data_IF_215694677542
#
_entry.id   IF_215694677542
#
_cell.length_a   1.000
_cell.length_b   1.000
_cell.length_c   1.000
_cell.angle_alpha   90.00
_cell.angle_beta   90.00
_cell.angle_gamma   90.00
#
_symmetry.space_group_name_H-M   'P 1'
#
loop_
_entity.id
_entity.type
_entity.pdbx_description
1 polymer ?
#
# COMPACT_ATOMS: atom_id res chain seq x y z
N UNK A 1 -65.28 39.92 49.40
CA UNK A 1 -64.02 40.43 50.05
C UNK A 1 -63.19 38.89 50.21
N UNK A 2 -61.75 38.81 49.66
CA UNK A 2 -60.67 38.08 50.36
C UNK A 2 -60.86 36.97 50.86
N UNK A 3 -60.44 35.64 51.14
CA UNK A 3 -59.06 35.11 50.34
C UNK A 3 -58.89 33.90 50.78
N UNK A 4 -58.04 33.06 49.77
CA UNK A 4 -57.69 32.00 50.05
C UNK A 4 -57.44 30.85 51.18
N UNK A 5 -57.51 29.77 51.13
CA UNK A 5 -56.45 29.21 51.36
C UNK A 5 -56.89 27.15 50.87
N UNK A 6 -56.68 26.99 50.12
CA UNK A 6 -55.82 25.27 49.16
C UNK A 6 -55.35 24.72 50.02
N UNK A 7 -55.34 23.40 50.04
CA UNK A 7 -55.07 22.35 50.07
C UNK A 7 -54.93 20.73 50.55
N UNK A 8 -55.21 19.71 49.20
CA UNK A 8 -55.57 18.61 49.51
C UNK A 8 -54.77 17.51 49.66
N UNK A 9 -54.74 16.43 50.28
CA UNK A 9 -53.90 15.25 49.93
C UNK A 9 -54.66 14.23 50.28
N UNK A 10 -55.43 12.84 49.97
CA UNK A 10 -55.73 12.11 49.88
C UNK A 10 -55.64 10.98 49.40
N UNK A 11 -54.67 10.03 50.31
CA UNK A 11 -55.63 8.50 50.00
C UNK A 11 -55.49 7.64 49.02
N UNK A 12 -53.72 6.91 48.83
CA UNK A 12 -53.40 5.71 48.16
C UNK A 12 -52.38 5.19 48.34
N UNK A 13 -52.94 4.09 48.79
CA UNK A 13 -51.75 3.29 49.30
C UNK A 13 -52.36 1.60 49.38
N UNK A 14 -53.73 1.19 49.34
CA UNK A 14 -54.24 -0.11 49.72
C UNK A 14 -55.10 -0.75 48.54
N UNK A 15 -54.71 -0.37 47.19
CA UNK A 15 -55.36 -1.19 46.13
C UNK A 15 -54.56 -2.08 45.02
N UNK A 16 -53.00 -1.57 46.10
CA UNK A 16 -51.90 -2.21 44.51
C UNK A 16 -51.30 -3.73 45.06
N UNK A 17 -51.83 -4.71 45.59
CA UNK A 17 -52.14 -5.85 45.82
C UNK A 17 -53.00 -6.92 45.10
N UNK A 18 -53.85 -6.85 44.61
CA UNK A 18 -55.00 -7.68 43.79
C UNK A 18 -55.08 -7.38 42.80
N UNK A 19 -53.91 -6.72 41.66
CA UNK A 19 -54.64 -6.67 40.31
C UNK A 19 -53.15 -7.51 39.26
N UNK A 20 -51.81 -7.96 40.51
CA UNK A 20 -51.10 -8.39 39.29
C UNK A 20 -50.96 -9.87 39.79
N UNK A 21 -52.32 -10.96 39.32
CA UNK A 21 -52.68 -12.04 39.08
C UNK A 21 -53.62 -12.62 37.93
N UNK A 22 -54.14 -11.42 37.00
CA UNK A 22 -54.61 -10.92 36.03
C UNK A 22 -53.96 -11.15 35.09
N UNK A 23 -52.76 -10.76 35.16
CA UNK A 23 -51.50 -10.47 33.87
C UNK A 23 -50.89 -12.00 32.99
N UNK A 24 -51.43 -13.07 33.46
CA UNK A 24 -50.88 -14.46 33.05
C UNK A 24 -52.07 -15.39 32.05
N UNK A 25 -52.73 -14.57 31.40
CA UNK A 25 -53.67 -15.29 29.96
C UNK A 25 -52.55 -14.86 28.89
N UNK A 26 -52.06 -15.35 28.34
CA UNK A 26 -51.10 -15.53 27.24
C UNK A 26 -52.62 -15.56 26.07
N UNK A 27 -52.21 -14.40 25.05
CA UNK A 27 -53.49 -14.78 24.04
C UNK A 27 -52.54 -15.83 22.87
N UNK A 28 -53.02 -16.95 23.12
CA UNK A 28 -52.76 -17.74 21.72
C UNK A 28 -53.09 -17.37 21.22
N UNK A 29 -52.61 -17.18 19.98
CA UNK A 29 -53.24 -16.82 18.30
C UNK A 29 -53.13 -18.20 17.97
N UNK A 30 -54.33 -19.03 17.54
CA UNK A 30 -54.01 -19.79 16.91
C UNK A 30 -53.94 -20.06 15.48
N UNK A 31 -53.19 -20.96 14.84
CA UNK A 31 -53.14 -20.86 13.15
C UNK A 31 -54.07 -20.99 12.32
N UNK A 32 -54.04 -19.91 12.08
CA UNK A 32 -55.53 -19.47 10.85
C UNK A 32 -55.31 -20.12 9.40
N UNK A 33 -56.03 -21.48 9.64
CA UNK A 33 -56.07 -22.17 8.38
C UNK A 33 -56.81 -21.75 7.38
N UNK A 34 -56.53 -21.02 6.06
CA UNK A 34 -57.60 -20.70 4.96
C UNK A 34 -58.01 -22.00 4.44
N UNK A 35 -59.11 -22.32 4.01
CA UNK A 35 -59.59 -23.12 3.44
C UNK A 35 -59.55 -23.00 1.97
N UNK A 36 -58.42 -23.52 0.95
CA UNK A 36 -58.43 -23.06 -0.05
C UNK A 36 -59.44 -24.05 -1.03
N UNK A 37 -60.46 -24.94 -0.79
CA UNK A 37 -61.10 -25.41 -1.66
C UNK A 37 -62.58 -25.36 -1.80
N UNK A 38 -62.62 -23.87 -1.01
CA UNK A 38 -64.16 -23.20 -0.91
C UNK A 38 -64.75 -22.48 -2.50
N UNK A 39 -66.00 -22.80 -2.73
CA UNK A 39 -66.38 -22.89 -3.66
C UNK A 39 -66.62 -21.10 -3.97
N UNK A 40 -66.18 -20.76 -3.03
CA UNK A 40 -66.20 -18.56 -3.20
C UNK A 40 -64.91 -18.27 -3.05
N UNK A 41 -63.91 -18.90 -3.38
CA UNK A 41 -62.85 -17.85 -3.99
C UNK A 41 -62.40 -17.69 -4.89
N UNK A 42 -62.43 -16.28 -5.13
CA UNK A 42 -61.88 -15.31 -6.38
C UNK A 42 -60.86 -15.60 -6.70
N UNK A 43 -60.82 -16.91 -7.49
CA UNK A 43 -59.00 -17.31 -7.65
C UNK A 43 -58.70 -16.93 -9.27
N UNK A 44 -57.77 -15.99 -8.87
CA UNK A 44 -57.05 -15.44 -10.61
C UNK A 44 -56.19 -16.08 -10.68
N UNK A 45 -56.11 -17.28 -12.08
CA UNK A 45 -55.20 -18.27 -12.46
C UNK A 45 -54.12 -17.44 -13.26
N UNK A 46 -53.13 -17.55 -13.15
CA UNK A 46 -51.93 -16.73 -14.05
C UNK A 46 -51.43 -18.08 -14.98
N UNK A 47 -51.70 -18.17 -16.11
CA UNK A 47 -51.12 -19.00 -17.15
C UNK A 47 -49.33 -18.64 -17.06
N UNK A 48 -48.61 -19.31 -16.43
CA UNK A 48 -47.01 -19.35 -17.07
C UNK A 48 -46.41 -19.70 -18.52
N UNK A 49 -47.59 -20.35 -19.43
CA UNK A 49 -46.97 -21.16 -20.37
C UNK A 49 -47.26 -19.30 -21.89
N UNK A 50 -47.17 -18.35 -21.19
CA UNK A 50 -47.34 -17.30 -22.63
C UNK A 50 -46.94 -16.19 -21.75
N UNK A 51 -45.83 -15.75 -22.10
CA UNK A 51 -45.45 -14.27 -21.84
C UNK A 51 -45.65 -13.25 -22.75
N UNK A 52 -46.71 -12.19 -22.21
CA UNK A 52 -46.84 -11.67 -23.49
C UNK A 52 -45.83 -10.37 -24.48
N UNK A 53 -46.52 -10.43 -25.51
CA UNK A 53 -45.33 -10.00 -26.67
C UNK A 53 -45.04 -8.39 -25.70
N UNK A 54 -43.39 -8.10 -25.20
CA UNK A 54 -43.29 -6.72 -25.21
C UNK A 54 -42.86 -6.77 -26.41
N UNK A 55 -43.35 -5.15 -26.92
CA UNK A 55 -43.42 -4.77 -27.95
C UNK A 55 -42.19 -3.53 -27.78
N UNK A 56 -40.79 -3.98 -27.59
CA UNK A 56 -39.92 -3.20 -27.96
C UNK A 56 -39.36 -2.39 -29.10
N UNK A 57 -40.06 -0.92 -29.00
CA UNK A 57 -40.39 -0.19 -30.12
C UNK A 57 -38.14 -0.51 -30.69
N UNK A 58 -38.19 -0.81 -32.02
CA UNK A 58 -36.80 -0.70 -32.32
C UNK A 58 -36.28 0.60 -32.42
N UNK A 59 -35.26 1.08 -31.04
CA UNK A 59 -34.37 2.58 -31.36
C UNK A 59 -33.95 2.50 -32.60
N UNK A 60 -34.17 3.23 -33.68
CA UNK A 60 -32.91 3.93 -34.69
C UNK A 60 -31.77 4.21 -33.59
N UNK A 61 -30.54 3.40 -34.37
CA UNK A 61 -29.63 3.33 -33.64
C UNK A 61 -28.37 3.28 -35.11
N UNK A 62 -27.48 4.66 -35.16
CA UNK A 62 -26.50 4.33 -35.49
C UNK A 62 -24.90 4.37 -35.66
N UNK A 63 -24.58 3.34 -35.95
CA UNK A 63 -23.49 2.34 -35.91
C UNK A 63 -22.69 3.16 -36.81
N UNK A 64 -21.14 3.18 -35.60
CA UNK A 64 -19.93 3.69 -36.68
C UNK A 64 -18.80 2.83 -36.44
N UNK A 65 -18.20 2.43 -36.91
CA UNK A 65 -16.49 1.88 -36.51
C UNK A 65 -15.51 3.16 -36.19
N UNK A 66 -14.77 3.18 -35.16
CA UNK A 66 -13.83 3.73 -35.04
C UNK A 66 -12.86 3.18 -33.85
N UNK A 67 -11.25 3.50 -34.44
CA UNK A 67 -10.12 2.96 -33.89
C UNK A 67 -10.55 4.03 -32.24
N UNK A 68 -10.17 3.17 -31.11
CA UNK A 68 -10.56 3.64 -29.51
C UNK A 68 -9.11 3.05 -28.84
N UNK A 69 -8.63 3.39 -27.60
CA UNK A 69 -7.53 3.15 -26.78
C UNK A 69 -8.72 2.82 -25.24
N UNK A 70 -8.89 1.60 -24.71
CA UNK A 70 -9.17 1.04 -23.69
C UNK A 70 -7.62 1.25 -22.48
N UNK A 71 -8.17 2.18 -21.67
CA UNK A 71 -7.70 2.81 -20.74
C UNK A 71 -7.78 2.07 -19.41
N UNK A 72 -7.35 1.85 -18.23
CA UNK A 72 -7.51 1.54 -16.97
C UNK A 72 -6.49 3.00 -15.94
N UNK A 73 -6.85 3.11 -14.89
CA UNK A 73 -5.92 3.51 -13.69
C UNK A 73 -5.01 2.18 -12.97
N UNK A 74 -3.11 2.29 -13.76
CA UNK A 74 -2.74 1.42 -13.01
C UNK A 74 -2.74 2.02 -11.53
N UNK A 75 -3.10 1.30 -10.67
CA UNK A 75 -2.55 0.87 -9.36
C UNK A 75 -1.00 1.40 -8.85
N UNK A 76 -0.42 0.58 -9.35
CA UNK A 76 0.94 0.24 -9.06
C UNK A 76 1.88 1.21 -10.12
N UNK A 77 3.02 1.70 -9.73
CA UNK A 77 3.85 2.30 -10.77
C UNK A 77 5.18 1.24 -10.42
N UNK A 78 6.58 0.62 -11.09
CA UNK A 78 7.76 -0.02 -10.67
C UNK A 78 8.37 1.23 -10.39
N UNK A 79 9.51 1.24 -9.35
CA UNK A 79 10.69 1.89 -9.88
C UNK A 79 12.22 0.71 -9.31
N UNK A 80 13.35 1.11 -9.35
CA UNK A 80 14.52 0.50 -8.74
C UNK A 80 14.57 1.42 -7.33
N UNK A 81 14.86 0.10 -6.71
CA UNK A 81 15.80 0.51 -5.15
C UNK A 81 17.10 0.01 -5.34
N UNK A 82 18.01 0.77 -4.71
CA UNK A 82 19.35 0.30 -4.41
C UNK A 82 18.92 0.40 -2.39
N UNK A 83 20.11 -0.96 -2.40
CA UNK A 83 19.76 -1.34 -0.97
C UNK A 83 21.15 -1.60 0.04
N UNK A 84 21.49 -1.42 0.98
CA UNK A 84 23.16 -1.13 1.20
C UNK A 84 23.04 -1.60 2.74
N UNK A 85 23.42 -2.31 3.50
CA UNK A 85 23.14 -2.62 4.51
C UNK A 85 25.09 -3.15 5.27
N UNK A 86 25.61 -2.42 5.79
CA UNK A 86 27.17 -2.08 6.39
C UNK A 86 26.69 -2.50 7.93
N UNK A 87 26.88 -3.84 8.49
CA UNK A 87 26.68 -3.96 9.58
C UNK A 87 28.23 -3.70 10.05
N UNK A 88 28.34 -3.75 11.31
CA UNK A 88 29.92 -3.26 12.29
C UNK A 88 29.68 -4.11 13.56
N UNK A 89 30.43 -4.95 13.32
CA UNK A 89 30.89 -5.78 14.68
C UNK A 89 32.44 -5.04 14.99
N UNK A 90 32.31 -4.42 16.38
CA UNK A 90 33.23 -4.00 16.86
C UNK A 90 33.89 -4.56 18.55
N UNK A 91 35.23 -4.63 18.48
CA UNK A 91 36.34 -4.69 19.80
C UNK A 91 37.11 -4.29 19.53
N UNK A 92 37.06 -3.57 20.69
CA UNK A 92 38.27 -2.55 21.32
C UNK A 92 39.39 -3.35 22.39
N UNK A 93 40.47 -3.21 21.95
CA UNK A 93 41.65 -3.92 23.12
C UNK A 93 42.18 -2.80 23.61
N UNK A 94 42.28 -2.96 24.97
CA UNK A 94 43.54 -2.02 25.55
C UNK A 94 44.93 -2.96 25.36
N UNK A 95 45.99 -1.95 24.56
CA UNK A 95 47.73 -2.54 24.32
C UNK A 95 48.22 -1.89 25.17
N UNK A 96 48.41 -2.47 26.07
CA UNK A 96 49.50 -2.73 27.47
C UNK A 96 50.53 -2.54 27.24
N UNK A 97 51.69 -2.74 28.19
CA UNK A 97 53.31 -2.39 27.85
C UNK A 97 53.28 -3.92 27.69
N UNK A 98 54.81 -4.36 26.47
CA UNK A 98 54.67 -5.69 26.20
C UNK A 98 53.89 -6.00 25.12
N UNK A 99 53.30 -5.87 24.67
CA UNK A 99 52.16 -5.56 23.69
C UNK A 99 50.78 -6.73 23.86
N UNK A 100 50.57 -6.91 25.08
CA UNK A 100 49.40 -7.69 26.13
C UNK A 100 48.07 -6.43 25.80
N UNK A 101 47.52 -7.47 24.95
CA UNK A 101 46.05 -6.90 24.94
C UNK A 101 45.03 -7.24 25.95
N UNK A 102 44.05 -6.54 26.78
CA UNK A 102 42.99 -6.55 27.69
C UNK A 102 41.89 -6.04 27.55
N UNK A 103 40.42 -6.75 27.76
CA UNK A 103 39.44 -6.06 27.16
C UNK A 103 39.15 -4.97 28.10
N UNK A 104 38.43 -3.89 27.67
CA UNK A 104 38.01 -2.46 28.42
C UNK A 104 36.23 -2.45 28.17
N UNK A 105 35.96 -1.59 28.99
CA UNK A 105 34.50 -1.10 29.16
C UNK A 105 33.71 -0.59 27.99
N UNK A 106 32.98 -1.19 27.61
CA UNK A 106 32.10 -1.16 26.55
C UNK A 106 33.03 -1.43 25.49
N UNK A 107 34.07 -2.22 25.44
CA UNK A 107 34.93 -2.29 24.38
C UNK A 107 34.00 -3.63 23.14
N UNK A 108 32.86 -4.02 23.42
CA UNK A 108 32.34 -4.82 22.54
C UNK A 108 31.06 -3.58 21.79
N UNK A 109 30.76 -3.52 20.69
CA UNK A 109 29.58 -2.83 20.14
C UNK A 109 29.08 -3.95 18.81
N UNK A 110 28.04 -4.17 18.18
CA UNK A 110 27.49 -4.42 17.23
C UNK A 110 26.29 -3.11 16.69
N UNK A 111 26.47 -2.64 15.74
CA UNK A 111 25.49 -1.45 15.12
C UNK A 111 25.40 -1.33 12.91
N UNK A 112 24.52 -1.09 12.73
CA UNK A 112 24.24 -0.34 11.10
C UNK A 112 24.73 0.55 11.28
N UNK A 113 25.72 0.80 9.88
CA UNK A 113 26.65 1.86 9.60
C UNK A 113 25.71 2.79 9.07
N UNK A 114 25.59 3.89 9.35
CA UNK A 114 24.79 4.94 8.21
C UNK A 114 25.64 5.29 7.12
N UNK A 115 24.97 4.73 5.75
CA UNK A 115 25.23 4.68 4.18
C UNK A 115 24.56 5.94 3.58
N UNK A 116 25.45 6.70 3.50
CA UNK A 116 24.67 8.19 2.43
C UNK A 116 23.88 7.29 0.89
N UNK A 117 23.84 8.01 -0.01
CA UNK A 117 22.59 7.78 -1.08
C UNK A 117 24.07 7.47 -1.92
N UNK A 118 25.26 8.45 -1.83
CA UNK A 118 26.27 8.43 -2.59
C UNK A 118 27.44 7.34 -2.61
N UNK A 119 27.44 6.64 -1.27
CA UNK A 119 28.33 5.54 -0.79
C UNK A 119 27.65 4.19 -0.93
N UNK A 120 26.26 4.10 -0.77
CA UNK A 120 25.43 3.27 -1.71
C UNK A 120 25.57 3.03 -2.77
N UNK A 121 25.66 4.09 -3.69
CA UNK A 121 25.76 4.37 -5.23
C UNK A 121 27.37 3.91 -5.88
N UNK A 122 28.55 4.16 -4.78
CA UNK A 122 29.40 3.84 -5.50
C UNK A 122 29.82 1.93 -4.55
N UNK A 123 29.29 1.91 -3.84
CA UNK A 123 29.49 0.27 -3.78
C UNK A 123 28.53 -0.69 -4.87
N UNK A 124 27.61 0.15 -5.49
CA UNK A 124 27.12 -0.63 -6.54
C UNK A 124 27.85 -0.83 -7.72
N UNK A 125 28.53 0.86 -8.22
CA UNK A 125 29.23 1.12 -9.10
C UNK A 125 30.10 0.37 -9.38
N UNK A 126 31.29 0.68 -8.59
CA UNK A 126 32.47 0.86 -8.14
C UNK A 126 32.85 -0.28 -7.49
N UNK A 127 31.62 -1.18 -6.87
CA UNK A 127 32.22 -2.24 -5.93
C UNK A 127 33.24 -1.87 -4.61
N UNK A 128 32.88 -0.03 -4.47
CA UNK A 128 34.16 0.12 -3.15
C UNK A 128 33.39 1.03 -2.35
N UNK A 129 33.93 0.88 -1.17
CA UNK A 129 33.64 0.98 0.30
C UNK A 129 34.62 1.71 1.07
N UNK A 130 34.33 2.72 1.79
CA UNK A 130 35.27 3.68 2.77
C UNK A 130 35.61 3.56 4.07
N UNK A 131 35.43 2.57 4.81
CA UNK A 131 34.82 2.71 6.19
C UNK A 131 36.73 3.85 7.19
N UNK A 132 36.08 5.45 6.66
CA UNK A 132 37.24 6.27 7.36
C UNK A 132 38.50 6.01 6.29
N UNK A 133 39.62 7.08 6.53
CA UNK A 133 40.18 7.42 5.48
C UNK A 133 41.62 6.25 5.72
N UNK A 134 41.81 5.39 5.97
CA UNK A 134 42.41 4.16 5.80
C UNK A 134 42.10 2.58 5.06
N UNK A 135 40.36 2.50 5.73
CA UNK A 135 40.00 1.19 5.29
C UNK A 135 39.53 1.38 4.21
N UNK A 136 39.51 1.50 2.75
CA UNK A 136 38.91 0.97 1.70
C UNK A 136 38.97 -0.34 1.37
N UNK A 137 37.63 -0.85 1.38
CA UNK A 137 37.32 -2.00 1.16
C UNK A 137 36.87 -2.19 -0.41
N UNK A 138 37.21 -3.39 -0.97
CA UNK A 138 37.40 -3.54 -2.68
C UNK A 138 36.82 -5.01 -3.20
N UNK A 139 35.69 -4.92 -4.35
CA UNK A 139 35.55 -6.04 -4.84
C UNK A 139 33.92 -5.89 -4.52
N UNK A 140 33.31 -5.61 -3.88
CA UNK A 140 31.93 -5.53 -3.49
C UNK A 140 31.14 -6.26 -4.82
N UNK A 141 30.00 -6.66 -4.74
CA UNK A 141 29.23 -7.41 -5.70
C UNK A 141 27.70 -6.92 -5.32
N UNK A 142 27.39 -6.50 -6.30
CA UNK A 142 25.37 -6.38 -6.47
C UNK A 142 24.72 -7.95 -6.17
N UNK A 143 23.69 -8.13 -5.32
CA UNK A 143 23.45 -9.10 -4.53
C UNK A 143 23.84 -9.86 -4.16
N UNK A 144 24.79 -9.43 -3.52
CA UNK A 144 25.91 -10.40 -2.75
C UNK A 144 26.23 -10.10 -1.28
N UNK A 145 26.15 -10.73 -0.35
CA UNK A 145 26.70 -10.41 0.90
C UNK A 145 27.92 -10.64 1.46
N UNK A 146 28.84 -9.94 1.65
CA UNK A 146 30.56 -9.98 1.61
C UNK A 146 30.84 -9.47 3.33
N UNK A 147 31.52 -10.29 3.88
CA UNK A 147 31.97 -9.95 5.53
C UNK A 147 33.91 -9.81 5.37
N UNK A 148 34.23 -8.64 5.83
CA UNK A 148 35.76 -8.63 6.04
C UNK A 148 35.98 -8.28 7.34
N UNK A 149 37.68 -8.92 7.90
CA UNK A 149 38.19 -8.09 9.46
C UNK A 149 39.11 -6.98 8.69
N UNK A 150 38.93 -5.80 9.56
CA UNK A 150 39.83 -5.23 8.99
C UNK A 150 40.46 -4.51 10.63
N UNK A 151 41.12 -2.47 10.74
CA UNK A 151 41.48 -2.61 12.17
C UNK A 151 41.38 -1.36 11.74
N UNK A 152 40.17 -0.56 12.67
CA UNK A 152 39.75 0.70 12.90
C UNK A 152 40.88 2.01 13.39
N UNK A 153 41.24 1.24 14.05
CA UNK A 153 42.50 2.01 14.65
C UNK A 153 43.36 1.51 15.79
N UNK A 154 44.71 2.06 15.80
CA UNK A 154 45.77 1.40 16.25
C UNK A 154 46.62 0.46 15.09
N UNK A 155 47.33 -0.53 15.51
CA UNK A 155 48.08 -1.18 14.58
C UNK A 155 48.25 -2.62 15.25
N UNK A 156 48.03 -3.87 14.17
CA UNK A 156 48.78 -5.15 14.98
C UNK A 156 49.43 -5.82 13.58
N UNK A 157 50.03 -6.17 14.30
CA UNK A 157 51.37 -7.11 13.10
C UNK A 157 51.11 -8.21 13.58
N UNK A 158 51.44 -9.38 12.44
CA UNK A 158 51.47 -10.40 12.42
C UNK A 158 52.22 -11.81 13.80
N UNK A 159 53.09 -10.71 14.46
CA UNK A 159 54.12 -11.31 15.13
C UNK A 159 53.23 -11.19 16.56
N UNK A 160 52.04 -10.17 16.65
CA UNK A 160 51.22 -10.29 17.72
C UNK A 160 51.60 -9.07 18.31
N UNK A 161 52.33 -8.16 18.11
CA UNK A 161 52.76 -6.80 18.51
C UNK A 161 51.18 -6.15 18.39
N UNK A 162 51.26 -4.90 19.26
CA UNK A 162 50.50 -4.14 19.01
C UNK A 162 50.75 -2.60 19.35
N UNK A 163 50.23 -1.81 18.80
CA UNK A 163 50.27 0.01 19.09
C UNK A 163 48.89 0.89 18.88
N UNK A 164 48.67 0.74 20.28
CA UNK A 164 47.51 1.38 20.37
C UNK A 164 47.33 2.90 20.55
N UNK A 165 46.49 3.41 20.18
CA UNK A 165 46.15 4.94 19.63
C UNK A 165 44.61 5.27 20.63
N UNK A 166 44.59 6.77 20.51
CA UNK A 166 43.34 7.14 21.11
C UNK A 166 42.15 7.23 20.18
N UNK A 167 40.81 6.35 20.55
CA UNK A 167 39.59 5.75 19.76
C UNK A 167 38.47 6.75 20.37
N UNK A 168 37.42 7.17 19.64
CA UNK A 168 35.94 7.41 20.24
C UNK A 168 35.21 7.20 19.13
N UNK A 169 34.07 6.77 19.71
CA UNK A 169 33.03 6.34 18.90
C UNK A 169 31.35 6.89 19.71
N UNK A 170 30.61 6.90 19.38
CA UNK A 170 29.31 6.95 20.06
C UNK A 170 29.01 6.19 21.35
N UNK A 171 30.03 5.13 21.85
CA UNK A 171 29.63 4.24 22.99
C UNK A 171 30.74 4.54 24.14
N UNK A 172 31.93 5.17 23.50
CA UNK A 172 32.95 5.95 24.37
C UNK A 172 34.18 6.33 23.87
N UNK A 173 34.70 6.84 24.60
CA UNK A 173 36.30 7.21 24.24
C UNK A 173 37.28 6.25 25.16
N UNK A 174 38.81 6.03 24.73
CA UNK A 174 39.50 5.13 25.14
C UNK A 174 40.95 5.57 24.50
N UNK A 175 41.73 4.77 25.11
CA UNK A 175 42.86 5.36 24.79
C UNK A 175 44.00 4.54 25.23
N UNK A 176 45.48 4.54 24.38
CA UNK A 176 46.03 3.36 24.36
C UNK A 176 45.45 2.13 24.16
N UNK A 177 44.25 2.24 22.62
CA UNK A 177 43.58 0.73 22.33
C UNK A 177 43.81 0.37 20.77
N UNK A 178 43.03 -0.81 20.63
CA UNK A 178 43.56 -1.47 18.94
C UNK A 178 41.95 -1.62 19.05
N UNK A 179 41.60 -1.18 17.95
CA UNK A 179 40.12 -1.35 17.42
C UNK A 179 40.24 -2.85 16.17
N UNK A 180 39.89 -3.32 16.68
CA UNK A 180 39.47 -4.55 15.00
C UNK A 180 37.58 -4.66 15.33
N UNK A 181 37.87 -4.77 14.15
CA UNK A 181 36.29 -4.85 13.23
C UNK A 181 36.00 -5.90 12.50
N UNK A 182 34.73 -6.58 12.50
CA UNK A 182 33.68 -7.10 11.22
C UNK A 182 32.59 -6.58 10.55
N UNK A 183 33.02 -6.31 9.51
CA UNK A 183 32.24 -5.32 8.17
C UNK A 183 31.27 -6.20 8.06
N UNK A 184 30.47 -6.52 7.79
CA UNK A 184 29.20 -6.96 6.91
C UNK A 184 28.81 -6.45 5.89
N UNK A 185 29.09 -6.58 4.90
CA UNK A 185 28.02 -5.50 3.96
C UNK A 185 27.07 -6.21 2.90
N UNK A 186 25.94 -6.00 2.75
CA UNK A 186 25.01 -6.82 2.12
C UNK A 186 24.73 -5.65 0.90
N UNK A 187 24.45 -6.16 -0.29
CA UNK A 187 23.84 -5.24 -0.97
C UNK A 187 22.42 -5.72 -1.86
N UNK A 188 21.86 -5.17 -2.51
CA UNK A 188 20.65 -5.82 -3.12
C UNK A 188 20.39 -4.83 -3.61
N UNK A 189 19.64 -5.01 -4.90
CA UNK A 189 19.22 -4.31 -6.30
C UNK A 189 17.72 -5.04 -6.68
N UNK A 190 16.69 -4.20 -6.33
CA UNK A 190 15.06 -4.76 -6.48
C UNK A 190 14.69 -3.62 -7.30
N UNK A 191 13.44 -4.05 -7.91
CA UNK A 191 12.27 -3.15 -8.88
C UNK A 191 11.58 -3.70 -7.86
N UNK A 192 11.03 -2.54 -7.18
CA UNK A 192 9.37 -2.79 -6.52
C UNK A 192 8.52 -1.80 -6.50
N UNK A 193 7.09 -1.91 -6.19
CA UNK A 193 5.94 -1.27 -6.41
C UNK A 193 6.14 -0.32 -5.58
N UNK A 194 5.65 1.08 -6.17
CA UNK A 194 5.12 2.10 -5.83
C UNK A 194 3.53 2.81 -6.14
N UNK A 195 2.51 3.04 -5.27
CA UNK A 195 1.56 3.76 -5.31
C UNK A 195 1.74 5.14 -5.20
N UNK A 196 1.63 5.86 -6.09
CA UNK A 196 2.00 7.22 -6.70
C UNK A 196 1.22 8.06 -5.31
N UNK A 197 -0.40 7.85 -6.01
CA UNK A 197 -1.52 8.71 -5.24
C UNK A 197 -1.31 8.47 -3.51
N UNK A 198 -0.77 7.56 -2.95
CA UNK A 198 -0.46 7.25 -1.47
C UNK A 198 0.35 7.70 -1.24
N UNK A 199 1.77 8.18 -2.57
CA UNK A 199 3.13 8.57 -2.08
C UNK A 199 3.62 7.69 -0.73
N UNK A 200 3.59 6.19 -1.45
CA UNK A 200 3.81 5.16 -1.18
C UNK A 200 4.48 4.05 -1.60
N UNK A 201 5.97 3.41 -1.74
CA UNK A 201 6.31 2.62 -2.11
C UNK A 201 6.75 1.34 -1.02
N UNK A 202 5.98 -0.08 -1.81
CA UNK A 202 6.69 -1.27 -0.81
C UNK A 202 7.79 -1.84 -1.20
N UNK A 203 8.61 -2.34 -0.54
CA UNK A 203 9.88 -2.96 -0.08
C UNK A 203 9.66 -4.09 -0.34
N UNK A 204 10.39 -5.23 -0.64
CA UNK A 204 10.40 -6.58 -0.73
C UNK A 204 10.13 -7.39 0.91
N UNK A 205 10.70 -6.58 1.89
CA UNK A 205 10.63 -6.86 3.10
C UNK A 205 9.57 -6.93 3.42
N UNK A 206 8.54 -6.21 3.15
CA UNK A 206 7.17 -5.77 3.45
C UNK A 206 7.42 -4.26 4.26
N UNK A 207 8.18 -3.29 3.80
CA UNK A 207 8.57 -2.39 4.69
C UNK A 207 7.73 -1.00 3.39
N UNK A 208 7.31 -0.48 4.40
CA UNK A 208 6.50 0.86 3.33
C UNK A 208 6.70 2.16 3.55
N UNK A 209 7.73 2.43 3.34
CA UNK A 209 8.16 4.09 2.71
C UNK A 209 7.37 5.44 2.56
N UNK A 210 7.34 6.59 2.27
CA UNK A 210 7.07 7.70 1.99
C UNK A 210 8.19 7.76 0.32
N UNK A 211 7.56 7.71 -0.61
CA UNK A 211 8.01 7.60 -1.91
C UNK A 211 9.12 8.94 -2.69
N UNK A 212 7.99 10.03 -1.66
CA UNK A 212 8.78 11.21 -2.40
C UNK A 212 10.05 11.83 -1.89
N UNK A 213 10.48 11.07 -0.55
CA UNK A 213 11.83 11.03 0.23
C UNK A 213 13.09 10.17 0.02
N UNK A 214 12.59 10.00 -1.36
CA UNK A 214 13.83 9.13 -2.37
C UNK A 214 14.71 7.99 -1.29
N UNK A 215 14.32 8.11 -0.20
CA UNK A 215 15.14 6.70 0.91
C UNK A 215 14.08 6.48 1.97
N UNK A 216 14.94 5.24 2.91
CA UNK A 216 14.42 4.89 3.70
C UNK A 216 14.96 3.86 4.46
N UNK A 217 14.92 3.53 6.13
CA UNK A 217 15.45 2.52 6.72
C UNK A 217 14.98 1.42 6.44
N UNK A 218 15.19 -0.42 5.53
CA UNK A 218 14.84 -1.04 5.61
C UNK A 218 15.40 -1.77 7.22
N UNK A 219 14.57 -2.50 8.03
CA UNK A 219 14.88 -3.38 8.98
C UNK A 219 16.29 -4.80 8.48
N UNK A 220 15.04 -5.05 7.38
CA UNK A 220 16.15 -6.35 6.47
C UNK A 220 17.40 -6.25 5.63
N UNK A 221 17.09 -5.18 5.04
CA UNK A 221 18.13 -4.64 3.55
C UNK A 221 18.74 -3.05 4.20
N UNK A 222 18.55 -2.82 5.25
CA UNK A 222 19.72 -1.43 5.82
C UNK A 222 18.93 -0.27 4.94
N UNK A 223 19.97 0.90 4.66
CA UNK A 223 20.03 1.97 3.75
C UNK A 223 19.07 1.74 2.18
N UNK A 224 18.00 2.37 1.97
CA UNK A 224 17.24 1.73 0.77
C UNK A 224 17.21 3.24 0.41
N UNK A 225 17.31 3.50 -1.09
CA UNK A 225 17.46 5.04 -1.85
C UNK A 225 16.82 4.37 -3.19
N UNK A 226 16.55 5.12 -3.69
CA UNK A 226 15.78 5.37 -5.42
C UNK A 226 15.22 7.06 -5.48
N UNK A 227 15.38 7.06 -6.40
CA UNK A 227 14.58 8.16 -7.34
C UNK A 227 13.16 8.78 -7.37
N UNK A 228 12.98 9.89 -6.47
CA UNK A 228 11.46 10.29 -7.32
C UNK A 228 11.26 10.29 -8.33
N UNK A 229 10.37 9.68 -9.39
CA UNK A 229 9.89 10.47 -10.66
C UNK A 229 9.32 11.64 -10.60
N UNK A 230 9.30 13.05 -11.03
CA UNK A 230 8.63 13.76 -10.91
C UNK A 230 7.47 13.57 -11.79
N UNK A 231 5.84 13.53 -10.97
CA UNK A 231 4.56 13.71 -11.32
C UNK A 231 4.88 13.85 -13.06
N UNK A 232 4.55 13.18 -14.01
CA UNK A 232 4.53 13.39 -15.36
C UNK A 232 3.45 14.18 -15.39
N UNK A 233 3.25 15.43 -16.22
CA UNK A 233 2.58 16.42 -16.36
C UNK A 233 1.31 15.78 -16.77
N UNK A 234 1.20 14.82 -17.64
CA UNK A 234 0.24 14.43 -18.73
C UNK A 234 -0.12 12.64 -18.02
N UNK A 235 0.62 12.27 -16.58
CA UNK A 235 0.69 10.76 -15.53
C UNK A 235 -0.03 9.84 -16.83
N UNK A 236 0.24 9.74 -18.18
CA UNK A 236 0.32 8.73 -19.08
C UNK A 236 1.19 7.17 -18.25
N UNK A 237 1.65 7.30 -17.63
CA UNK A 237 2.07 6.22 -16.80
C UNK A 237 1.57 5.27 -15.45
N UNK A 238 0.26 6.36 -15.26
CA UNK A 238 -0.62 5.31 -14.62
C UNK A 238 -1.54 4.96 -15.83
N UNK A 239 -1.76 4.88 -16.88
CA UNK A 239 -2.71 4.22 -17.61
C UNK A 239 -2.32 2.61 -17.74
N UNK A 240 -3.06 1.87 -17.64
CA UNK A 240 -2.67 0.90 -18.67
C UNK A 240 -3.57 0.70 -19.98
N UNK A 241 -3.01 0.34 -21.05
CA UNK A 241 -3.83 -0.30 -21.69
C UNK A 241 -4.29 -1.17 -22.19
N UNK A 242 -5.84 -1.75 -22.03
CA UNK A 242 -6.33 -2.65 -21.92
C UNK A 242 -6.87 -3.53 -23.30
N UNK A 243 -6.72 -2.46 -24.17
CA UNK A 243 -7.36 -2.70 -25.25
C UNK A 243 -6.43 -1.70 -26.53
N UNK A 244 -6.21 -1.51 -27.41
CA UNK A 244 -6.24 -0.89 -28.49
C UNK A 244 -6.70 -1.40 -30.38
N UNK A 245 -7.57 -0.48 -30.85
CA UNK A 245 -7.86 -1.12 -32.10
C UNK A 245 -9.18 -0.58 -32.18
N UNK A 246 -9.80 -1.07 -33.54
CA UNK A 246 -11.43 -0.71 -34.21
C UNK A 246 -12.50 -1.24 -32.81
N UNK A 247 -13.51 -0.17 -32.67
CA UNK A 247 -14.62 -0.66 -31.79
C UNK A 247 -15.75 0.07 -32.34
N UNK A 248 -17.20 -0.63 -31.98
CA UNK A 248 -18.06 -0.07 -32.82
C UNK A 248 -18.85 0.93 -32.23
N UNK A 249 -19.20 1.87 -32.49
CA UNK A 249 -19.70 3.35 -31.46
C UNK A 249 -21.30 3.01 -32.20
N UNK A 250 -22.19 2.86 -31.03
CA UNK A 250 -23.62 2.82 -30.94
C UNK A 250 -24.36 4.32 -30.70
N UNK A 251 -25.08 4.68 -31.27
CA UNK A 251 -25.61 6.13 -30.95
C UNK A 251 -27.08 6.01 -31.17
N UNK A 252 -27.71 6.57 -30.14
CA UNK A 252 -29.19 6.14 -30.62
C UNK A 252 -29.18 7.68 -31.23
N UNK A 253 -30.62 7.70 -32.24
CA UNK A 253 -30.83 8.79 -32.80
C UNK A 253 -32.60 8.93 -32.00
N UNK A 254 -32.84 10.00 -31.51
CA UNK A 254 -34.11 10.87 -30.64
C UNK A 254 -34.36 11.86 -31.48
N UNK A 255 -35.20 11.91 -31.58
CA UNK A 255 -35.92 12.94 -32.36
C UNK A 255 -36.24 14.16 -31.15
N UNK A 256 -36.11 13.43 -29.94
CA UNK A 256 -36.38 15.01 -29.03
C UNK A 256 -34.40 15.46 -28.55
N UNK A 257 -34.28 16.55 -28.28
CA UNK A 257 -32.86 16.99 -27.78
C UNK A 257 -31.82 16.61 -26.92
N UNK A 258 -32.58 15.49 -26.31
CA UNK A 258 -31.31 14.93 -25.18
C UNK A 258 -30.73 13.33 -25.94
N UNK A 259 -30.09 13.58 -26.67
CA UNK A 259 -28.88 12.23 -27.13
C UNK A 259 -29.03 11.07 -26.28
N UNK A 260 -29.20 9.99 -26.29
CA UNK A 260 -28.65 8.90 -25.73
C UNK A 260 -26.97 9.00 -25.98
N UNK A 261 -26.35 8.73 -23.83
CA UNK A 261 -24.88 8.46 -23.98
C UNK A 261 -24.68 7.39 -25.20
N UNK A 262 -23.36 7.80 -25.87
CA UNK A 262 -23.10 6.71 -26.84
C UNK A 262 -22.41 5.58 -26.08
N UNK A 263 -22.67 4.22 -26.74
CA UNK A 263 -21.78 3.59 -26.15
C UNK A 263 -20.76 2.77 -26.64
N UNK A 264 -19.69 1.90 -26.32
CA UNK A 264 -18.87 1.55 -27.33
C UNK A 264 -18.82 0.38 -27.11
N UNK A 265 -18.81 -0.49 -28.17
CA UNK A 265 -19.05 -2.17 -27.98
C UNK A 265 -18.13 -2.51 -28.97
N UNK A 266 -17.15 -3.44 -28.46
CA UNK A 266 -16.16 -4.53 -29.54
C UNK A 266 -16.67 -6.35 -28.68
N UNK A 267 -16.27 -7.32 -29.72
CA UNK A 267 -16.83 -8.72 -29.84
C UNK A 267 -16.04 -9.26 -30.90
N UNK A 268 -14.88 -9.89 -30.33
CA UNK A 268 -14.08 -10.84 -30.76
C UNK A 268 -13.82 -11.99 -29.98
N UNK A 269 -13.23 -12.80 -30.50
CA UNK A 269 -12.79 -14.03 -29.74
C UNK A 269 -12.13 -14.00 -28.54
N UNK A 270 -11.58 -12.95 -28.25
CA UNK A 270 -10.62 -12.54 -26.80
C UNK A 270 -11.30 -11.37 -26.04
N UNK A 271 -11.69 -11.00 -26.65
CA UNK A 271 -12.14 -9.23 -25.64
C UNK A 271 -13.55 -9.61 -26.10
N UNK A 272 -14.54 -8.93 -25.24
CA UNK A 272 -15.83 -8.65 -25.27
C UNK A 272 -16.24 -7.81 -24.24
N UNK A 273 -16.81 -6.10 -24.60
CA UNK A 273 -16.90 -5.26 -23.60
C UNK A 273 -17.95 -4.32 -24.43
N UNK A 274 -19.05 -3.75 -23.75
CA UNK A 274 -19.70 -2.51 -24.10
C UNK A 274 -19.64 -1.64 -22.83
N UNK A 275 -19.08 -0.37 -23.68
CA UNK A 275 -19.00 0.98 -22.36
C UNK A 275 -19.94 1.68 -22.62
N UNK A 276 -20.35 2.38 -21.52
CA UNK A 276 -21.41 3.67 -22.07
C UNK A 276 -20.46 4.97 -21.62
N UNK A 277 -20.34 5.93 -22.24
CA UNK A 277 -19.61 7.15 -22.08
C UNK A 277 -20.36 7.92 -20.81
N UNK A 278 -19.76 7.96 -20.06
CA UNK A 278 -20.21 9.06 -18.48
C UNK A 278 -20.29 10.69 -18.57
N UNK A 279 -18.37 10.65 -19.49
CA UNK A 279 -18.16 12.19 -19.53
C UNK A 279 -16.92 12.24 -20.33
N UNK A 280 -16.23 13.46 -20.05
CA UNK A 280 -15.24 13.59 -20.75
C UNK A 280 -14.19 14.52 -19.61
N UNK A 281 -12.95 14.35 -20.27
CA UNK A 281 -11.70 14.59 -19.35
C UNK A 281 -10.45 15.35 -20.47
N UNK A 282 -9.83 16.40 -20.26
CA UNK A 282 -8.80 17.08 -21.33
C UNK A 282 -7.75 16.49 -20.37
N UNK A 283 -6.58 15.55 -21.09
CA UNK A 283 -5.54 15.13 -20.56
C UNK A 283 -4.27 15.42 -21.76
N UNK A 284 -3.46 16.39 -21.18
CA UNK A 284 -1.91 16.65 -22.34
C UNK A 284 -2.70 16.68 -23.71
N UNK A 285 -3.71 17.25 -24.01
CA UNK A 285 -4.00 17.88 -25.45
C UNK A 285 -4.93 16.59 -25.81
N UNK A 286 -5.54 15.47 -25.52
CA UNK A 286 -6.54 14.51 -25.51
C UNK A 286 -7.19 14.63 -25.02
N UNK A 287 -8.49 14.24 -25.47
CA UNK A 287 -9.82 14.06 -24.61
C UNK A 287 -9.83 12.67 -24.32
N UNK A 288 -9.96 12.06 -22.93
CA UNK A 288 -10.45 11.05 -22.56
C UNK A 288 -12.03 10.78 -22.51
N UNK A 289 -12.78 9.84 -22.40
CA UNK A 289 -13.98 9.59 -22.40
C UNK A 289 -13.90 8.32 -21.15
N UNK A 290 -14.50 9.35 -20.09
CA UNK A 290 -15.09 8.49 -19.35
C UNK A 290 -15.98 7.32 -19.43
N UNK A 291 -15.93 6.64 -18.38
CA UNK A 291 -17.10 5.11 -18.68
C UNK A 291 -18.05 5.43 -17.14
N UNK A 292 -18.78 4.37 -17.55
CA UNK A 292 -19.33 3.45 -16.28
C UNK A 292 -18.47 3.12 -15.06
N UNK A 293 -17.72 2.24 -15.31
CA UNK A 293 -16.61 1.64 -14.98
C UNK A 293 -15.49 2.75 -14.33
N UNK A 294 -15.43 3.08 -13.14
CA UNK A 294 -14.52 3.97 -12.45
C UNK A 294 -13.05 3.80 -12.59
N UNK A 295 -12.88 2.79 -12.94
CA UNK A 295 -10.71 2.18 -13.06
C UNK A 295 -10.95 1.87 -14.47
#
# INVERSE_FOLDING_TARGET
MRSIRKNTNIILSKMNRLVIVLTLIKIAYGLVGYDCNGNHLNVTTISLNSIGDCSIQPTMTETQDIYIQLLQLSEFEFTNVRQCKVQITRIVYYCGMHFHTSAVHNGFAEYLHETTDQQCARMHQDGTFSLGPQNLIVGLKDNATETRSLVLAGKLTDDGSCQGTQYVDPYGSWEKVVVQATVRISLKSAVVPVRIEANKILLKSGTVCTFSEGNCLDAEDGYTYWQPQPPSPCKFDQYDVLYEGIATKIQEIKTNRESAQPVYALTTQEVTFALTKTGEQPLCGYTLLSTEHPK
#
